data_IF_611242371767
#
_entry.id   IF_611242371767
#
_cell.length_a   1.000
_cell.length_b   1.000
_cell.length_c   1.000
_cell.angle_alpha   90.00
_cell.angle_beta   90.00
_cell.angle_gamma   90.00
#
_symmetry.space_group_name_H-M   'P 1'
#
loop_
_entity.id
_entity.type
_entity.pdbx_description
1 polymer ?
#
# COMPACT_ATOMS: atom_id res chain seq x y z
N UNK A 1 9.64 -55.39 36.56
CA UNK A 1 10.78 -54.75 35.59
C UNK A 1 9.82 -53.73 34.84
N UNK A 2 9.08 -52.47 35.26
CA UNK A 2 8.26 -51.42 34.89
C UNK A 2 8.77 -50.64 33.32
N UNK A 3 8.38 -50.67 32.27
CA UNK A 3 8.71 -50.07 31.41
C UNK A 3 7.56 -48.60 31.05
N UNK A 4 7.96 -47.74 31.43
CA UNK A 4 7.13 -46.68 31.21
C UNK A 4 7.06 -46.03 30.09
N UNK A 5 5.62 -45.98 29.93
CA UNK A 5 5.17 -45.42 28.63
C UNK A 5 5.56 -44.25 28.41
N UNK A 6 6.24 -43.86 26.82
CA UNK A 6 7.11 -42.19 27.04
C UNK A 6 5.73 -41.78 25.24
N UNK A 7 5.34 -40.47 26.46
CA UNK A 7 4.02 -40.27 25.73
C UNK A 7 4.51 -39.45 24.67
N UNK A 8 4.39 -39.42 23.20
CA UNK A 8 4.67 -37.78 22.59
C UNK A 8 3.65 -37.17 22.17
N UNK A 9 3.92 -35.88 22.71
CA UNK A 9 2.86 -34.87 23.03
C UNK A 9 2.19 -34.31 21.78
N UNK A 10 1.48 -34.02 21.19
CA UNK A 10 0.55 -33.51 19.82
C UNK A 10 1.79 -32.44 19.33
N UNK A 11 2.50 -33.09 18.01
CA UNK A 11 2.99 -32.21 17.00
C UNK A 11 1.74 -31.17 16.28
N UNK A 12 1.32 -29.96 16.91
CA UNK A 12 0.40 -29.21 16.78
C UNK A 12 1.00 -28.18 16.38
N UNK A 13 1.87 -28.44 15.30
CA UNK A 13 2.39 -27.10 14.27
C UNK A 13 2.83 -27.29 13.03
N UNK A 14 1.98 -28.67 12.34
CA UNK A 14 1.20 -28.18 11.02
C UNK A 14 0.17 -27.50 10.40
N UNK A 15 0.32 -26.35 10.09
CA UNK A 15 -0.75 -25.80 9.38
C UNK A 15 -0.62 -25.53 8.31
N UNK A 16 -0.63 -26.81 7.43
CA UNK A 16 -0.04 -26.93 6.03
C UNK A 16 -0.63 -25.21 5.21
N UNK A 17 0.53 -25.44 4.42
CA UNK A 17 0.50 -24.01 3.36
C UNK A 17 -0.29 -24.61 2.50
N UNK A 18 -1.14 -24.09 2.47
CA UNK A 18 -2.87 -23.66 1.96
C UNK A 18 -2.66 -22.87 0.86
N UNK A 19 -2.77 -23.57 -0.31
CA UNK A 19 -2.51 -23.01 -1.94
C UNK A 19 -3.84 -22.34 -2.03
N UNK A 20 -3.61 -21.26 -2.77
CA UNK A 20 -4.38 -20.27 -3.23
C UNK A 20 -4.40 -19.03 -2.28
N UNK A 21 -3.59 -18.21 -2.06
CA UNK A 21 -3.51 -16.96 -1.59
C UNK A 21 -3.95 -16.05 -2.41
N UNK A 22 -5.00 -15.01 -2.49
CA UNK A 22 -5.70 -14.16 -3.20
C UNK A 22 -4.62 -13.16 -3.05
N UNK A 23 -3.69 -12.94 -4.17
CA UNK A 23 -2.87 -11.95 -4.41
C UNK A 23 -3.16 -10.50 -4.56
N UNK A 24 -4.60 -10.48 -4.35
CA UNK A 24 -5.04 -9.03 -3.78
C UNK A 24 -5.24 -8.47 -2.58
N UNK A 25 -4.55 -9.71 -1.51
CA UNK A 25 -5.08 -9.10 0.10
C UNK A 25 -3.75 -8.79 0.21
N UNK A 26 -3.98 -7.90 1.49
CA UNK A 26 -3.08 -7.70 1.90
C UNK A 26 -2.27 -8.73 3.12
N UNK A 27 -0.97 -9.16 3.21
CA UNK A 27 -0.35 -9.87 4.02
C UNK A 27 -0.09 -9.67 5.26
N UNK A 28 -0.21 -10.48 6.84
CA UNK A 28 -0.26 -9.81 7.89
C UNK A 28 1.22 -9.32 8.26
N UNK A 29 1.91 -9.11 7.74
CA UNK A 29 3.14 -8.11 7.75
C UNK A 29 3.08 -6.79 6.76
N UNK A 30 2.12 -6.88 5.81
CA UNK A 30 1.71 -5.46 5.01
C UNK A 30 0.68 -5.07 5.92
N UNK A 31 0.00 -5.43 6.54
CA UNK A 31 -1.19 -4.83 7.65
C UNK A 31 -0.62 -4.36 8.89
N UNK A 32 0.38 -5.11 9.49
CA UNK A 32 1.54 -4.55 10.47
C UNK A 32 2.14 -3.19 10.32
N UNK A 33 2.78 -3.10 9.24
CA UNK A 33 3.55 -2.17 8.33
C UNK A 33 2.80 -1.04 7.85
N UNK A 34 1.57 -1.18 7.96
CA UNK A 34 0.33 -0.31 7.44
C UNK A 34 0.12 0.35 8.73
N UNK A 35 -0.31 -0.16 10.10
CA UNK A 35 -0.72 -0.19 11.24
C UNK A 35 0.84 0.78 11.97
N UNK A 36 1.89 0.50 11.69
CA UNK A 36 2.89 1.04 12.04
C UNK A 36 3.13 2.74 12.33
N UNK A 37 2.19 3.28 11.04
CA UNK A 37 2.19 4.06 10.69
C UNK A 37 1.46 5.68 11.47
N UNK A 38 0.42 4.42 12.51
CA UNK A 38 -0.76 5.46 13.69
C UNK A 38 0.51 5.71 14.76
N UNK A 39 -0.06 6.54 15.50
CA UNK A 39 0.06 6.72 16.66
C UNK A 39 -0.16 5.65 17.87
N UNK A 40 -1.09 4.79 17.86
CA UNK A 40 -1.36 3.56 18.05
C UNK A 40 -1.54 2.34 17.44
N UNK A 41 -0.34 1.65 16.38
CA UNK A 41 -0.43 0.41 15.93
C UNK A 41 -1.07 -0.73 16.27
N UNK A 42 -1.18 -0.94 18.05
CA UNK A 42 -2.23 -2.61 18.36
C UNK A 42 -3.38 -2.00 18.00
N UNK A 43 -3.84 -0.82 18.31
CA UNK A 43 -5.62 -0.34 18.12
C UNK A 43 -5.74 -0.34 16.98
N UNK A 44 -4.71 0.18 16.06
CA UNK A 44 -5.33 0.09 14.94
C UNK A 44 -5.21 -1.42 13.91
N UNK A 45 -4.37 -2.26 14.72
CA UNK A 45 -4.50 -3.29 14.17
C UNK A 45 -5.88 -3.96 14.78
N UNK A 46 -6.12 -3.83 15.78
CA UNK A 46 -7.55 -4.49 16.65
C UNK A 46 -8.83 -3.99 16.07
N UNK A 47 -8.83 -2.50 15.29
CA UNK A 47 -9.84 -2.06 14.75
C UNK A 47 -10.12 -2.71 13.49
N UNK A 48 -8.77 -2.95 12.83
CA UNK A 48 -8.89 -3.82 11.44
C UNK A 48 -9.59 -5.39 11.64
N UNK A 49 -9.01 -5.90 12.63
CA UNK A 49 -9.56 -7.38 12.78
C UNK A 49 -10.84 -7.61 13.31
N UNK A 50 -11.32 -6.34 14.27
CA UNK A 50 -12.61 -6.35 14.62
C UNK A 50 -13.72 -5.73 13.09
N UNK A 51 -12.93 -5.20 12.43
CA UNK A 51 -13.78 -4.53 11.02
C UNK A 51 -13.03 -4.89 9.48
N UNK A 52 -12.77 -5.90 9.23
CA UNK A 52 -12.01 -5.92 8.24
C UNK A 52 -12.24 -4.97 7.27
N UNK A 53 -13.38 -4.58 6.71
CA UNK A 53 -14.49 -3.81 5.78
C UNK A 53 -14.12 -1.95 5.68
N UNK A 54 -13.45 -1.85 7.14
CA UNK A 54 -13.60 -0.76 7.96
C UNK A 54 -12.11 -0.37 6.68
N UNK A 55 -12.03 1.09 5.81
CA UNK A 55 -11.34 2.19 5.38
C UNK A 55 -11.05 3.04 6.96
N UNK A 56 -9.25 2.82 6.84
CA UNK A 56 -8.88 3.72 7.86
C UNK A 56 -7.82 4.45 7.29
N UNK A 57 -7.87 5.92 8.01
CA UNK A 57 -6.74 6.84 7.93
C UNK A 57 -5.95 6.71 8.97
N UNK A 58 -4.35 6.97 7.78
CA UNK A 58 -3.33 7.43 8.42
C UNK A 58 -2.36 8.19 7.89
N UNK A 59 -1.26 8.44 9.05
CA UNK A 59 -0.84 9.77 8.85
C UNK A 59 0.20 9.30 7.43
N UNK A 60 0.33 9.87 7.14
CA UNK A 60 2.45 10.11 6.00
C UNK A 60 3.12 10.51 7.17
N UNK A 61 4.56 10.25 5.98
CA UNK A 61 5.81 10.75 6.47
C UNK A 61 6.55 9.84 8.06
N UNK A 62 6.08 9.31 8.14
CA UNK A 62 6.35 8.21 9.80
C UNK A 62 7.14 7.08 9.15
N UNK A 63 6.13 6.20 8.92
CA UNK A 63 6.48 4.93 7.85
C UNK A 63 6.58 4.68 6.21
N UNK A 64 5.69 5.46 6.09
CA UNK A 64 5.74 5.78 4.33
C UNK A 64 4.96 7.06 3.81
N UNK A 65 5.76 7.64 2.82
CA UNK A 65 5.11 8.77 2.13
C UNK A 65 3.76 8.00 0.83
N UNK A 66 3.05 8.63 0.68
CA UNK A 66 2.32 8.15 -0.49
C UNK A 66 2.39 8.87 -2.00
N UNK A 67 2.25 8.62 -2.88
CA UNK A 67 2.25 9.21 -4.49
C UNK A 67 0.78 8.47 -5.34
N UNK A 68 -0.17 9.74 -5.08
CA UNK A 68 -1.55 9.37 -5.01
C UNK A 68 -1.78 9.57 -6.80
N UNK A 69 -2.15 9.03 -7.50
CA UNK A 69 -2.37 8.68 -9.16
C UNK A 69 -3.74 8.69 -9.07
N UNK A 70 -4.39 9.07 -10.40
CA UNK A 70 -5.52 8.92 -11.14
C UNK A 70 -5.40 7.30 -11.21
N UNK A 71 -6.74 6.33 -11.33
CA UNK A 71 -6.20 4.61 -11.10
C UNK A 71 -5.61 4.34 -12.40
N UNK A 72 -6.31 4.88 -13.52
CA UNK A 72 -5.43 4.20 -14.97
C UNK A 72 -4.50 4.55 -15.23
N UNK A 73 -3.61 5.97 -14.67
CA UNK A 73 -2.42 6.33 -14.72
C UNK A 73 -1.71 5.75 -13.99
N UNK A 74 -1.75 5.68 -12.85
CA UNK A 74 -1.26 4.95 -11.54
C UNK A 74 -1.00 3.22 -12.21
N UNK A 75 -2.17 2.37 -13.33
CA UNK A 75 -2.03 1.29 -13.45
C UNK A 75 -0.55 1.20 -14.19
N UNK A 76 -0.80 1.91 -15.57
CA UNK A 76 0.09 2.13 -16.50
C UNK A 76 1.42 2.29 -15.56
N UNK A 77 1.85 3.18 -14.96
CA UNK A 77 2.87 3.36 -13.83
C UNK A 77 3.25 2.20 -13.45
N UNK A 78 2.68 1.40 -12.46
CA UNK A 78 2.90 0.14 -12.36
C UNK A 78 3.19 -0.86 -13.20
N UNK A 79 2.57 -0.83 -14.33
CA UNK A 79 2.56 -2.11 -15.57
C UNK A 79 4.22 -1.92 -15.99
N UNK A 80 4.45 -0.70 -16.17
CA UNK A 80 5.93 -0.38 -16.11
C UNK A 80 7.22 -0.53 -15.54
N UNK A 81 6.55 -0.30 -14.43
CA UNK A 81 7.71 -0.37 -13.25
C UNK A 81 8.17 -2.03 -13.00
N UNK A 82 6.73 -2.71 -12.99
CA UNK A 82 6.85 -4.39 -13.35
C UNK A 82 7.78 -4.38 -14.87
N UNK A 83 8.03 -4.04 -15.45
CA UNK A 83 8.28 -4.51 -16.36
C UNK A 83 10.08 -4.38 -16.21
N UNK A 84 10.37 -3.18 -15.64
CA UNK A 84 11.96 -2.90 -15.46
C UNK A 84 12.10 -3.94 -13.86
N UNK A 85 11.30 -4.48 -13.21
CA UNK A 85 11.85 -5.54 -12.43
C UNK A 85 10.77 -5.68 -11.22
N UNK A 86 10.56 -7.02 -10.62
CA UNK A 86 9.48 -7.18 -9.96
C UNK A 86 9.63 -6.59 -8.22
N UNK A 87 8.86 -6.28 -7.67
CA UNK A 87 8.52 -5.29 -6.75
C UNK A 87 8.20 -3.56 -6.16
N UNK A 88 7.28 -3.31 -7.38
CA UNK A 88 7.19 -1.93 -7.12
C UNK A 88 6.23 -1.82 -6.02
N UNK A 89 6.54 -2.43 -5.06
CA UNK A 89 5.79 -1.90 -3.21
C UNK A 89 4.26 -2.03 -3.16
N UNK A 90 4.07 -1.68 -1.98
CA UNK A 90 2.80 -1.83 -1.73
C UNK A 90 1.82 -0.73 -2.19
N UNK A 91 0.83 -1.45 -2.89
CA UNK A 91 -0.38 -0.36 -3.60
C UNK A 91 -1.60 -0.34 -3.00
N UNK A 92 -2.37 0.47 -3.14
CA UNK A 92 -3.94 0.15 -2.81
C UNK A 92 -4.76 0.96 -4.05
N UNK A 93 -6.23 1.03 -4.18
CA UNK A 93 -7.16 1.57 -5.06
C UNK A 93 -8.00 2.27 -4.24
N UNK A 94 -7.87 3.34 -3.96
CA UNK A 94 -9.22 3.67 -3.00
C UNK A 94 -9.79 5.12 -4.03
N UNK A 95 -10.92 5.14 -4.01
CA UNK A 95 -12.19 6.21 -4.74
C UNK A 95 -11.65 6.81 -6.43
N UNK A 96 -11.04 5.71 -7.22
CA UNK A 96 -10.78 6.04 -8.44
C UNK A 96 -9.54 6.50 -8.65
N UNK A 97 -8.08 6.68 -7.40
CA UNK A 97 -7.15 7.06 -7.03
C UNK A 97 -6.37 5.88 -6.61
N UNK A 98 -5.18 5.09 -6.95
CA UNK A 98 -4.28 4.66 -7.03
C UNK A 98 -3.00 5.20 -6.25
N UNK A 99 -2.95 4.22 -4.80
CA UNK A 99 -1.93 4.99 -3.40
C UNK A 99 -1.17 4.18 -3.79
N UNK A 100 0.52 4.67 -4.58
CA UNK A 100 1.63 4.03 -4.54
C UNK A 100 2.41 4.29 -3.23
N UNK A 101 2.43 3.39 -2.38
CA UNK A 101 3.42 3.57 -1.19
C UNK A 101 4.69 3.80 -1.25
N UNK A 102 5.53 4.58 -0.66
CA UNK A 102 7.23 4.83 -1.17
C UNK A 102 7.86 5.31 0.26
N UNK A 103 9.16 5.68 0.31
CA UNK A 103 9.70 5.61 0.87
C UNK A 103 9.81 7.01 1.84
N UNK A 104 9.44 7.39 3.17
CA UNK A 104 9.64 8.42 3.94
C UNK A 104 10.69 9.51 2.79
N UNK A 105 9.93 10.56 2.84
CA UNK A 105 10.69 11.88 2.20
C UNK A 105 10.54 11.99 0.61
N UNK A 106 9.74 10.85 0.16
CA UNK A 106 9.60 10.54 -1.45
C UNK A 106 8.19 11.79 -1.90
N UNK A 107 7.54 12.47 -0.98
CA UNK A 107 7.00 13.43 -1.14
C UNK A 107 7.01 14.86 -1.11
N UNK A 108 8.48 14.64 -0.64
CA UNK A 108 9.08 16.09 -0.49
C UNK A 108 10.06 16.51 -2.25
N UNK A 109 10.63 15.07 -2.24
CA UNK A 109 11.35 14.69 -3.52
C UNK A 109 11.05 14.78 -4.82
N UNK A 110 10.20 14.21 -5.02
CA UNK A 110 9.79 13.76 -6.19
C UNK A 110 8.77 15.31 -7.20
N UNK A 111 7.66 15.88 -7.00
CA UNK A 111 7.79 17.14 -6.90
C UNK A 111 8.85 17.78 -7.72
N UNK A 112 9.91 18.27 -7.47
CA UNK A 112 10.68 18.97 -7.62
C UNK A 112 11.64 18.39 -9.42
N UNK A 113 11.44 16.69 -9.01
CA UNK A 113 12.17 15.94 -10.15
C UNK A 113 10.86 15.88 -11.26
N UNK A 114 9.64 15.93 -10.98
CA UNK A 114 9.22 16.30 -12.00
C UNK A 114 8.98 17.62 -12.36
N UNK A 115 9.09 18.53 -11.78
CA UNK A 115 9.24 19.79 -12.58
C UNK A 115 10.39 20.37 -13.25
N UNK A 116 11.51 19.49 -12.62
CA UNK A 116 12.63 19.56 -13.54
C UNK A 116 12.65 19.10 -14.92
N UNK A 117 11.78 17.78 -14.96
CA UNK A 117 12.04 16.78 -16.22
C UNK A 117 10.94 17.63 -17.02
N UNK A 118 10.39 18.52 -16.61
CA UNK A 118 9.26 19.35 -17.28
C UNK A 118 7.97 18.48 -17.90
N UNK A 119 7.57 17.84 -16.36
CA UNK A 119 6.66 16.57 -16.33
C UNK A 119 5.78 17.08 -15.66
N UNK A 120 5.71 18.11 -14.56
CA UNK A 120 4.77 18.85 -13.66
C UNK A 120 3.66 19.09 -14.13
N UNK A 121 2.65 18.84 -13.33
CA UNK A 121 1.12 19.23 -14.20
C UNK A 121 0.76 20.90 -13.89
N UNK A 122 1.96 21.50 -13.33
CA UNK A 122 2.08 23.06 -13.18
C UNK A 122 2.12 24.01 -14.48
N UNK A 123 0.98 24.10 -15.22
CA UNK A 123 0.86 25.56 -15.88
C UNK A 123 0.48 25.26 -17.32
N UNK A 124 -0.62 24.40 -17.54
CA UNK A 124 -1.83 23.80 -18.71
C UNK A 124 -2.83 23.45 -18.63
N UNK A 125 -3.95 24.11 -18.63
CA UNK A 125 -5.45 23.47 -18.92
C UNK A 125 -5.24 22.83 -20.40
N UNK A 126 -4.49 22.96 -21.10
CA UNK A 126 -4.87 22.67 -22.77
C UNK A 126 -4.04 21.52 -23.67
N UNK A 127 -3.30 20.87 -22.34
CA UNK A 127 -2.79 19.20 -23.01
C UNK A 127 -1.62 20.20 -24.40
N UNK A 128 -1.31 20.68 -24.64
CA UNK A 128 -0.41 21.13 -25.92
C UNK A 128 0.96 21.46 -25.39
N UNK A 129 1.72 20.17 -24.52
CA UNK A 129 2.92 20.24 -24.35
C UNK A 129 3.35 18.62 -24.47
N UNK A 130 5.00 18.77 -24.63
CA UNK A 130 5.51 17.66 -24.86
C UNK A 130 5.02 16.43 -23.57
N UNK A 131 4.65 17.05 -22.21
CA UNK A 131 3.83 16.30 -21.24
C UNK A 131 2.48 16.28 -20.71
N UNK A 132 1.84 16.54 -22.65
CA UNK A 132 0.25 16.43 -22.42
C UNK A 132 -0.18 14.90 -21.76
N UNK A 133 0.58 14.13 -21.28
CA UNK A 133 0.71 12.49 -20.57
C UNK A 133 0.20 12.43 -19.37
N UNK A 134 0.59 13.49 -18.23
CA UNK A 134 0.60 13.13 -16.99
C UNK A 134 -0.93 13.68 -16.04
N UNK A 135 -1.33 12.96 -15.52
CA UNK A 135 -2.27 14.17 -14.79
C UNK A 135 -1.69 14.55 -13.25
N UNK A 136 -2.42 15.51 -12.62
CA UNK A 136 -1.33 16.06 -11.24
C UNK A 136 -1.51 14.84 -10.15
N UNK A 137 -0.04 14.02 -10.14
CA UNK A 137 0.29 13.50 -8.91
C UNK A 137 -0.14 13.90 -7.61
N UNK A 138 -0.82 13.59 -6.85
CA UNK A 138 -0.66 14.15 -5.39
C UNK A 138 0.41 13.32 -4.69
N UNK A 139 1.29 13.98 -3.64
CA UNK A 139 2.30 13.46 -2.86
C UNK A 139 1.92 13.95 -1.60
N UNK A 140 1.37 12.66 -0.90
CA UNK A 140 1.66 12.94 0.75
C UNK A 140 2.42 12.79 2.13
N UNK A 141 2.89 13.53 2.19
CA UNK A 141 4.01 13.20 3.66
C UNK A 141 4.12 13.76 4.66
N UNK A 142 4.91 14.13 5.40
CA UNK A 142 5.05 14.14 7.10
C UNK A 142 3.44 15.45 6.69
N UNK A 143 3.12 14.98 8.00
CA UNK A 143 1.90 16.33 8.62
C UNK A 143 0.21 16.22 7.36
N UNK A 144 0.22 15.37 6.24
CA UNK A 144 -0.59 14.63 5.55
C UNK A 144 -1.13 13.24 6.69
N UNK A 145 -2.31 12.99 5.77
CA UNK A 145 -2.75 11.39 5.94
C UNK A 145 -3.55 11.25 4.69
N UNK A 146 -3.72 9.72 5.00
CA UNK A 146 -4.55 8.91 3.40
C UNK A 146 -4.97 8.25 3.94
N UNK A 147 -6.84 7.95 3.25
CA UNK A 147 -7.63 6.77 4.07
C UNK A 147 -6.75 5.31 3.30
N UNK A 148 -6.58 4.52 3.82
CA UNK A 148 -5.85 3.28 3.42
C UNK A 148 -7.42 2.06 3.08
N UNK A 149 -7.65 2.28 2.61
CA UNK A 149 -8.99 0.95 1.80
C UNK A 149 -9.18 -0.63 2.85
N UNK A 150 -9.97 -0.83 3.14
CA UNK A 150 -10.44 -2.33 3.89
C UNK A 150 -9.15 -3.03 3.55
N UNK A 151 -9.02 -3.66 4.55
CA UNK A 151 -7.49 -4.96 4.34
C UNK A 151 -8.06 -6.07 3.58
N UNK A 152 -9.21 -6.32 3.32
CA UNK A 152 -10.06 -7.04 2.86
C UNK A 152 -10.54 -6.71 1.72
N UNK A 153 -10.15 -6.89 0.32
CA UNK A 153 -11.11 -6.39 -0.86
C UNK A 153 -12.34 -6.80 -0.64
N UNK A 154 -13.39 -6.05 -0.35
CA UNK A 154 -14.28 -5.85 -0.52
C UNK A 154 -14.90 -6.34 -2.29
N UNK A 155 -15.33 -7.51 -2.47
CA UNK A 155 -15.65 -7.84 -3.87
C UNK A 155 -16.67 -6.57 -4.35
N UNK A 156 -16.33 -6.10 -4.77
CA UNK A 156 -17.07 -4.93 -5.86
C UNK A 156 -18.31 -5.36 -5.87
N UNK A 157 -19.54 -4.26 -5.55
CA UNK A 157 -20.75 -4.67 -5.90
C UNK A 157 -20.49 -3.70 -7.26
#
# INVERSE_FOLDING_TARGET
MSRTSDDPLPRQFDLAAGHGGDPCGVTPDGAAWLASAAPYPRSTLAFWRERPDAPVVLPCGAAFDVVNAPAMFGRRMLDRMWEEGPGSGPVAVHRGRMLLFTAPGTAHRLPSLLEWEEWGARGRTDGAGRAGGVPPLLCHGNGDAVTVPALVAGAGL
#
